data_IF_292837053665
#
_entry.id   IF_292837053665
#
_cell.length_a   1.000
_cell.length_b   1.000
_cell.length_c   1.000
_cell.angle_alpha   90.00
_cell.angle_beta   90.00
_cell.angle_gamma   90.00
#
_symmetry.space_group_name_H-M   'P 1'
#
loop_
_entity.id
_entity.type
_entity.pdbx_description
1 polymer ?
#
# COMPACT_ATOMS: atom_id res chain seq x y z
N UNK A 1 16.30 -16.70 5.57
CA UNK A 1 16.75 -15.72 6.66
C UNK A 1 15.00 -14.86 6.86
N UNK A 2 14.65 -14.85 7.71
CA UNK A 2 13.38 -13.71 8.24
C UNK A 2 13.61 -12.56 7.38
N UNK A 3 13.18 -12.13 6.55
CA UNK A 3 13.09 -10.63 6.05
C UNK A 3 13.35 -9.83 6.77
N UNK A 4 14.53 -8.98 6.54
CA UNK A 4 14.86 -7.76 7.58
C UNK A 4 13.81 -7.31 7.04
N UNK A 5 12.78 -6.87 8.36
CA UNK A 5 11.85 -5.45 8.47
C UNK A 5 12.24 -4.39 8.66
N UNK A 6 11.14 -3.38 7.77
CA UNK A 6 11.66 -1.52 8.24
C UNK A 6 11.43 -1.81 9.87
N UNK A 7 12.53 -0.59 10.07
CA UNK A 7 12.65 -0.30 11.43
C UNK A 7 12.26 1.17 11.50
N UNK A 8 11.60 1.76 12.52
CA UNK A 8 11.45 2.89 12.90
C UNK A 8 12.82 3.68 13.00
N UNK A 9 13.26 5.05 12.44
CA UNK A 9 14.80 5.95 12.81
C UNK A 9 13.93 7.06 13.21
N UNK A 10 14.11 6.72 14.63
CA UNK A 10 13.94 7.75 14.83
C UNK A 10 14.73 8.57 16.12
N UNK A 11 15.55 10.02 16.29
CA UNK A 11 16.43 9.81 17.40
C UNK A 11 15.94 10.64 18.87
N UNK A 12 15.41 9.29 19.08
CA UNK A 12 14.45 9.47 20.75
C UNK A 12 15.78 8.05 21.14
N UNK A 13 15.44 7.64 22.91
CA UNK A 13 15.82 6.95 23.32
C UNK A 13 14.32 5.76 23.24
N UNK A 14 14.87 4.33 22.54
CA UNK A 14 13.94 3.32 22.56
C UNK A 14 13.84 2.36 24.16
N UNK A 15 12.92 2.71 24.69
CA UNK A 15 12.82 2.07 25.89
C UNK A 15 11.29 0.85 25.46
N UNK A 16 11.66 -0.11 24.75
CA UNK A 16 10.59 -0.71 24.53
C UNK A 16 10.37 -1.95 25.68
N UNK A 17 12.05 -1.95 26.01
CA UNK A 17 12.02 -3.30 27.27
C UNK A 17 11.39 -2.78 28.28
N UNK A 18 11.22 -1.93 28.53
CA UNK A 18 10.42 -1.12 29.70
C UNK A 18 9.11 -1.05 30.12
N UNK A 19 8.55 -1.10 28.65
CA UNK A 19 6.85 -0.88 28.44
C UNK A 19 6.70 -2.63 28.63
N UNK A 20 7.81 -3.56 27.68
CA UNK A 20 7.27 -5.16 28.02
C UNK A 20 7.51 -5.70 29.09
N UNK A 21 8.58 -5.22 30.13
CA UNK A 21 8.32 -5.36 31.29
C UNK A 21 6.87 -4.84 32.10
N UNK A 22 6.97 -4.09 31.57
CA UNK A 22 5.40 -3.21 32.70
C UNK A 22 4.31 -3.99 32.07
N UNK A 23 4.16 -4.43 30.63
CA UNK A 23 3.11 -5.27 29.76
C UNK A 23 3.13 -6.72 30.72
N UNK A 24 3.70 -7.55 30.99
CA UNK A 24 4.40 -8.26 31.19
C UNK A 24 3.79 -8.67 33.09
N UNK A 25 3.52 -7.45 33.66
CA UNK A 25 3.44 -7.38 35.11
C UNK A 25 1.74 -7.42 34.70
N UNK A 26 1.34 -6.69 34.41
CA UNK A 26 -0.16 -5.85 33.71
C UNK A 26 -1.19 -6.92 32.99
N UNK A 27 -0.63 -7.86 32.14
CA UNK A 27 -1.29 -8.74 31.56
C UNK A 27 -2.65 -9.55 31.66
N UNK A 28 -1.91 -10.29 33.00
CA UNK A 28 -2.79 -11.32 33.64
C UNK A 28 -4.36 -10.20 34.21
N UNK A 29 -4.10 -8.93 34.49
CA UNK A 29 -5.37 -8.27 34.40
C UNK A 29 -6.48 -8.09 33.45
N UNK A 30 -5.74 -8.05 32.22
CA UNK A 30 -6.59 -8.05 31.09
C UNK A 30 -6.72 -9.30 30.60
N UNK A 31 -6.05 -10.51 30.37
CA UNK A 31 -6.79 -11.99 30.31
C UNK A 31 -7.70 -12.76 31.24
N UNK A 32 -7.48 -12.09 32.25
CA UNK A 32 -8.74 -12.43 33.48
C UNK A 32 -10.03 -11.87 32.94
N UNK A 33 -9.95 -10.52 32.44
CA UNK A 33 -11.49 -9.77 32.43
C UNK A 33 -12.84 -10.50 32.16
N UNK A 34 -13.92 -10.38 32.11
CA UNK A 34 -14.73 -11.31 31.89
C UNK A 34 -15.28 -11.26 30.41
N UNK A 35 -15.43 -12.50 29.59
CA UNK A 35 -15.70 -12.10 28.30
C UNK A 35 -14.67 -11.75 26.89
N UNK A 36 -13.73 -11.97 27.41
CA UNK A 36 -12.51 -11.69 26.54
C UNK A 36 -11.77 -13.15 26.58
N UNK A 37 -11.60 -13.22 25.15
CA UNK A 37 -11.54 -14.74 24.30
C UNK A 37 -10.02 -14.86 23.95
N UNK A 38 -9.68 -13.74 23.81
CA UNK A 38 -8.18 -13.64 23.15
C UNK A 38 -7.66 -11.87 23.55
N UNK A 39 -6.28 -11.98 23.38
CA UNK A 39 -5.38 -10.54 23.80
C UNK A 39 -4.58 -10.42 22.62
N UNK A 40 -4.09 -9.42 21.96
CA UNK A 40 -3.05 -9.20 21.08
C UNK A 40 -1.79 -7.58 21.75
N UNK A 41 -1.02 -7.75 21.46
CA UNK A 41 0.05 -6.76 21.91
C UNK A 41 -0.23 -6.42 20.43
N UNK A 42 -0.52 -5.11 19.90
CA UNK A 42 -0.16 -4.38 18.81
C UNK A 42 0.36 -2.82 18.86
N UNK A 43 0.74 -2.04 17.82
CA UNK A 43 1.55 -0.58 17.92
C UNK A 43 2.79 -0.81 17.76
N UNK A 44 3.58 0.18 18.19
CA UNK A 44 4.99 0.74 18.03
C UNK A 44 5.69 -0.71 19.25
N UNK A 45 4.97 -1.49 20.05
CA UNK A 45 5.82 -2.18 21.00
C UNK A 45 5.85 -3.65 20.39
N UNK A 46 4.89 -4.06 19.67
CA UNK A 46 5.05 -5.19 18.49
C UNK A 46 5.96 -5.21 17.81
N UNK A 47 6.27 -3.88 16.92
CA UNK A 47 7.66 -3.57 16.41
C UNK A 47 8.70 -3.51 17.07
N UNK A 48 8.81 -3.98 18.04
CA UNK A 48 10.02 -3.45 18.41
C UNK A 48 10.62 -1.95 19.05
N UNK A 49 9.45 -1.21 19.01
CA UNK A 49 9.73 0.68 19.38
C UNK A 49 9.05 0.79 20.31
N UNK A 50 9.33 2.04 21.11
CA UNK A 50 8.65 2.55 22.67
C UNK A 50 9.34 3.59 23.25
N UNK A 51 8.93 4.71 22.91
CA UNK A 51 9.42 5.71 24.01
C UNK A 51 8.62 6.51 25.17
N UNK A 52 9.35 7.64 25.58
CA UNK A 52 8.34 8.35 26.70
C UNK A 52 7.39 8.55 26.57
N UNK A 53 6.78 8.83 25.11
CA UNK A 53 5.74 9.18 24.20
C UNK A 53 4.41 8.18 23.70
N UNK A 54 4.57 7.16 23.84
CA UNK A 54 4.34 5.68 23.80
C UNK A 54 3.80 4.80 24.62
N UNK A 55 2.44 4.93 23.87
CA UNK A 55 1.21 3.75 25.06
C UNK A 55 1.59 2.01 24.65
N UNK A 56 0.58 1.07 25.48
CA UNK A 56 1.18 -0.29 25.40
C UNK A 56 -0.46 -0.14 24.51
N UNK A 57 -0.41 -0.58 23.57
CA UNK A 57 -1.49 -0.84 22.04
C UNK A 57 -2.14 -2.38 22.82
N UNK A 58 -3.34 -2.02 23.46
CA UNK A 58 -3.46 -4.27 22.91
C UNK A 58 -5.11 -3.95 22.74
N UNK A 59 -5.22 -5.29 21.79
CA UNK A 59 -6.26 -5.57 21.14
C UNK A 59 -7.05 -6.23 21.94
N UNK A 60 -8.21 -6.25 22.64
CA UNK A 60 -8.82 -7.52 23.53
C UNK A 60 -10.06 -7.95 22.82
N UNK A 61 -9.99 -9.21 22.22
CA UNK A 61 -10.97 -10.04 21.22
C UNK A 61 -12.09 -10.44 22.54
N UNK A 62 -13.37 -10.32 22.03
CA UNK A 62 -14.68 -10.38 23.22
C UNK A 62 -15.71 -11.52 22.51
N UNK A 63 -16.14 -12.08 23.19
CA UNK A 63 -17.16 -12.92 22.72
C UNK A 63 -18.33 -12.17 22.52
N UNK A 64 -19.37 -12.41 21.24
CA UNK A 64 -20.46 -11.69 20.81
C UNK A 64 -21.31 -10.65 22.11
N UNK A 65 -21.52 -11.79 22.95
CA UNK A 65 -22.42 -11.44 24.27
C UNK A 65 -21.33 -10.47 24.85
N UNK A 66 -20.16 -10.73 25.19
CA UNK A 66 -19.55 -9.63 25.90
C UNK A 66 -19.23 -8.19 25.32
N UNK A 67 -19.31 -8.27 23.88
CA UNK A 67 -18.67 -7.08 23.15
C UNK A 67 -20.11 -6.18 23.28
N UNK A 68 -21.28 -6.94 22.70
CA UNK A 68 -22.61 -6.13 23.04
C UNK A 68 -22.49 -5.60 24.70
N UNK A 69 -22.25 -6.09 25.79
CA UNK A 69 -22.00 -5.63 26.86
C UNK A 69 -20.72 -4.97 27.32
N UNK A 70 -20.20 -4.72 26.62
CA UNK A 70 -19.18 -3.54 26.63
C UNK A 70 -19.51 -2.35 26.07
N UNK A 71 -19.85 -2.49 24.46
CA UNK A 71 -19.78 -1.13 24.36
C UNK A 71 -21.48 -0.45 24.52
N UNK A 72 -22.00 -1.33 25.05
CA UNK A 72 -23.27 -0.80 26.04
C UNK A 72 -23.22 0.03 27.44
N UNK A 73 -21.51 0.72 28.23
CA UNK A 73 -21.22 1.16 28.65
C UNK A 73 -20.81 0.41 29.84
N UNK A 74 -20.84 -0.80 30.05
CA UNK A 74 -20.45 -1.55 30.86
C UNK A 74 -19.59 -2.59 30.87
N UNK A 75 -18.60 -1.76 30.39
CA UNK A 75 -16.44 -2.86 30.23
C UNK A 75 -16.48 -2.38 31.39
N UNK A 76 -15.42 -3.37 32.10
CA UNK A 76 -15.43 -3.54 33.30
C UNK A 76 -13.47 -2.60 33.50
N UNK A 77 -13.39 -2.03 32.14
CA UNK A 77 -11.89 -1.17 32.29
C UNK A 77 -12.37 -0.30 31.23
N UNK A 78 -11.57 0.69 31.07
CA UNK A 78 -11.43 2.18 30.26
C UNK A 78 -11.38 1.36 29.02
N UNK A 79 -11.62 1.97 27.75
CA UNK A 79 -11.73 1.55 26.26
C UNK A 79 -10.95 2.78 26.12
N UNK A 80 -10.03 2.55 25.31
CA UNK A 80 -9.32 3.70 24.25
C UNK A 80 -8.33 3.69 25.17
N UNK A 81 -7.29 5.23 25.09
CA UNK A 81 -6.50 5.72 25.49
C UNK A 81 -6.64 6.20 27.16
N UNK A 82 -5.92 4.90 28.04
CA UNK A 82 -6.08 5.47 29.27
C UNK A 82 -4.71 4.83 30.10
N UNK A 83 -4.57 5.17 31.28
CA UNK A 83 -3.48 4.80 32.14
C UNK A 83 -3.62 3.70 33.42
N UNK A 84 -3.36 2.82 33.21
CA UNK A 84 -2.94 1.62 33.80
C UNK A 84 -1.71 1.01 35.07
N UNK A 85 -2.08 1.59 36.22
CA UNK A 85 -0.36 1.28 37.05
C UNK A 85 0.16 2.03 36.62
N UNK A 86 0.36 3.59 36.46
CA UNK A 86 1.24 4.61 36.00
C UNK A 86 1.67 4.65 34.25
N UNK A 87 1.22 3.73 33.68
CA UNK A 87 1.72 3.61 31.95
C UNK A 87 -0.01 4.14 31.31
N UNK A 88 0.60 4.55 30.21
CA UNK A 88 -0.44 4.74 29.06
C UNK A 88 -0.37 3.36 28.05
N UNK A 89 -2.03 3.29 27.69
CA UNK A 89 -2.41 1.90 27.08
C UNK A 89 -3.38 2.60 25.96
N UNK A 90 -3.49 2.08 24.92
CA UNK A 90 -4.43 2.80 24.20
C UNK A 90 -5.43 0.78 24.06
N UNK A 91 -6.62 1.02 24.79
CA UNK A 91 -7.46 -1.01 24.85
C UNK A 91 -8.02 -0.14 23.56
N UNK A 92 -8.53 -1.20 22.82
CA UNK A 92 -9.46 -1.62 21.72
C UNK A 92 -10.07 -2.97 21.61
N UNK A 93 -11.43 -2.65 21.28
CA UNK A 93 -11.98 -4.19 21.80
C UNK A 93 -12.84 -4.60 19.97
N UNK A 94 -12.38 -5.75 19.91
CA UNK A 94 -13.17 -6.10 18.91
C UNK A 94 -13.99 -7.35 19.11
N UNK A 95 -14.89 -7.78 18.38
CA UNK A 95 -15.30 -9.38 18.33
C UNK A 95 -15.30 -10.22 17.46
N UNK A 96 -14.66 -11.25 18.18
CA UNK A 96 -14.14 -12.25 17.95
C UNK A 96 -14.37 -13.01 16.21
N UNK A 97 -15.66 -13.38 16.19
CA UNK A 97 -16.52 -14.04 15.36
C UNK A 97 -16.31 -12.84 13.99
N UNK A 98 -16.50 -11.89 14.39
CA UNK A 98 -16.54 -10.48 12.98
C UNK A 98 -14.77 -10.40 12.74
N UNK A 99 -13.68 -10.56 13.71
CA UNK A 99 -12.50 -10.96 13.05
C UNK A 99 -12.34 -11.97 12.48
N UNK A 100 -12.75 -13.18 12.83
CA UNK A 100 -12.37 -14.59 12.06
C UNK A 100 -13.37 -14.58 10.68
N UNK A 101 -13.70 -13.43 10.20
CA UNK A 101 -14.72 -13.25 9.29
C UNK A 101 -14.44 -12.34 8.24
N UNK A 102 -13.80 -11.28 8.86
CA UNK A 102 -13.33 -10.04 7.76
C UNK A 102 -12.20 -10.04 6.65
N UNK A 103 -12.09 -9.39 5.56
CA UNK A 103 -10.99 -8.94 5.19
C UNK A 103 -10.37 -7.96 5.63
N UNK A 104 -9.17 -8.32 5.60
CA UNK A 104 -8.56 -7.36 6.14
C UNK A 104 -7.82 -6.48 4.92
N UNK A 105 -7.94 -4.86 5.11
CA UNK A 105 -7.03 -3.73 3.99
C UNK A 105 -5.47 -4.14 3.94
N UNK A 106 -5.13 -3.42 3.72
CA UNK A 106 -3.61 -3.47 3.17
C UNK A 106 -2.91 -2.75 5.06
N UNK A 107 -3.48 -1.78 5.48
CA UNK A 107 -2.78 -1.63 6.79
C UNK A 107 -2.89 -2.13 7.50
N UNK A 108 -4.19 -2.65 7.51
CA UNK A 108 -4.38 -3.89 9.02
C UNK A 108 -3.70 -4.67 8.83
N UNK A 109 -3.62 -5.55 7.55
CA UNK A 109 -2.31 -6.72 7.26
C UNK A 109 -0.93 -6.01 7.58
N UNK A 110 -0.43 -4.87 7.20
CA UNK A 110 0.52 -4.32 7.80
C UNK A 110 0.85 -4.44 9.35
N UNK A 111 -0.42 -3.68 9.81
CA UNK A 111 -0.31 -3.74 11.91
C UNK A 111 -0.43 -5.74 12.04
N UNK A 112 -1.19 -5.99 11.41
CA UNK A 112 -1.73 -7.61 12.02
C UNK A 112 -0.30 -8.48 11.85
N UNK A 113 0.47 -7.78 10.63
CA UNK A 113 1.63 -8.89 10.56
C UNK A 113 2.85 -8.49 11.55
N UNK A 114 2.62 -7.77 12.57
CA UNK A 114 3.27 -7.56 13.38
C UNK A 114 2.74 -7.97 14.84
N UNK A 115 1.73 -7.73 15.24
CA UNK A 115 0.87 -8.38 16.41
C UNK A 115 1.11 -9.74 17.14
N UNK A 116 1.49 -9.37 18.37
CA UNK A 116 1.73 -10.52 18.93
C UNK A 116 0.33 -11.26 20.08
N UNK A 117 0.31 -12.23 19.32
CA UNK A 117 -0.57 -13.54 20.74
C UNK A 117 -0.42 -13.28 21.54
N UNK A 118 -1.00 -12.48 22.62
CA UNK A 118 -1.21 -12.67 24.62
C UNK A 118 -1.47 -13.37 25.07
N UNK A 119 -2.57 -13.88 25.05
CA UNK A 119 -3.76 -14.84 25.06
C UNK A 119 -4.61 -15.54 24.41
N UNK A 120 -4.66 -16.75 23.89
CA UNK A 120 -5.11 -17.37 22.95
C UNK A 120 -5.91 -18.54 23.40
N UNK A 121 -6.86 -18.97 24.40
CA UNK A 121 -6.66 -20.58 25.04
C UNK A 121 -7.67 -21.19 24.09
N UNK A 122 -8.52 -20.70 22.91
CA UNK A 122 -8.91 -21.54 21.87
C UNK A 122 -8.27 -21.72 21.12
N UNK A 123 -7.34 -20.72 20.79
CA UNK A 123 -6.40 -20.84 19.70
C UNK A 123 -7.32 -20.07 18.14
N UNK A 124 -8.13 -19.05 18.62
CA UNK A 124 -9.22 -18.51 17.60
C UNK A 124 -8.19 -17.31 16.92
N UNK A 125 -7.40 -16.81 17.48
CA UNK A 125 -6.80 -15.79 16.97
C UNK A 125 -5.52 -16.48 15.99
N UNK A 126 -4.85 -17.26 16.55
CA UNK A 126 -4.12 -17.98 15.76
C UNK A 126 -4.72 -18.23 14.23
N UNK A 127 -5.74 -19.45 14.54
CA UNK A 127 -6.46 -19.95 13.20
C UNK A 127 -6.31 -18.57 12.29
N UNK A 128 -7.21 -17.60 12.89
CA UNK A 128 -7.45 -16.29 11.86
C UNK A 128 -6.39 -15.67 11.62
N UNK A 129 -5.39 -15.31 12.35
CA UNK A 129 -4.60 -14.86 11.60
C UNK A 129 -3.49 -15.99 10.33
N UNK A 130 -3.93 -17.22 10.70
CA UNK A 130 -2.94 -18.09 9.69
C UNK A 130 -4.20 -18.23 8.35
N UNK A 131 -5.24 -18.03 8.40
CA UNK A 131 -6.57 -17.58 7.54
C UNK A 131 -6.55 -16.30 6.62
N UNK A 132 -6.12 -15.61 7.29
CA UNK A 132 -6.38 -13.85 6.79
C UNK A 132 -5.09 -13.18 6.64
N UNK A 133 -3.90 -13.41 7.38
CA UNK A 133 -2.72 -12.53 6.94
C UNK A 133 -2.14 -12.71 5.47
N UNK A 134 -2.26 -12.28 4.57
CA UNK A 134 -1.60 -12.26 3.36
C UNK A 134 -0.21 -11.65 3.38
N UNK A 135 0.89 -12.65 2.17
CA UNK A 135 1.57 -12.10 1.91
C UNK A 135 1.47 -10.39 1.45
N UNK A 136 3.06 -9.72 1.81
CA UNK A 136 2.96 -8.80 1.55
C UNK A 136 3.28 -8.62 -0.54
N UNK A 137 2.14 -6.89 -0.54
CA UNK A 137 1.32 -6.60 -2.12
C UNK A 137 2.63 -6.99 -3.04
N UNK A 138 3.19 -6.98 -2.92
CA UNK A 138 5.01 -7.51 -3.83
C UNK A 138 5.11 -6.26 -5.03
N UNK A 139 5.63 -7.06 -5.77
CA UNK A 139 5.95 -6.31 -6.81
C UNK A 139 4.86 -5.70 -7.72
N UNK A 140 3.62 -6.79 -8.19
CA UNK A 140 2.73 -6.38 -8.83
C UNK A 140 1.72 -5.05 -8.39
N UNK A 141 1.80 -5.27 -7.19
CA UNK A 141 0.93 -3.86 -6.84
C UNK A 141 1.85 -2.52 -6.93
N UNK A 142 2.89 -2.28 -7.29
CA UNK A 142 3.57 -1.44 -7.33
C UNK A 142 3.24 -0.88 -8.71
N UNK A 143 2.39 -1.94 -9.82
CA UNK A 143 2.47 -0.85 -10.98
C UNK A 143 0.50 0.19 -10.75
N UNK A 144 -0.11 -0.23 -9.97
CA UNK A 144 -1.19 0.71 -9.44
C UNK A 144 -0.85 1.52 -9.01
N UNK A 145 0.23 1.36 -7.99
CA UNK A 145 0.78 3.12 -7.02
C UNK A 145 1.84 3.49 -8.08
N UNK A 146 3.08 3.00 -8.97
CA UNK A 146 3.01 4.11 -9.61
C UNK A 146 2.12 4.40 -10.63
N UNK A 147 1.59 3.83 -11.11
CA UNK A 147 0.19 4.66 -12.37
C UNK A 147 -0.07 6.02 -11.29
N UNK A 148 -0.51 5.80 -10.31
CA UNK A 148 -1.05 6.92 -9.36
C UNK A 148 -0.48 7.88 -8.74
N UNK A 149 1.06 8.14 -8.71
CA UNK A 149 2.11 9.02 -8.18
C UNK A 149 2.14 9.26 -9.92
N UNK A 150 2.29 9.13 -11.09
CA UNK A 150 2.48 9.11 -12.38
C UNK A 150 1.41 10.39 -12.95
N UNK A 151 -0.11 10.01 -12.11
CA UNK A 151 -0.97 10.48 -12.76
C UNK A 151 -0.99 12.25 -12.11
N UNK A 152 -0.51 12.12 -10.52
CA UNK A 152 -0.65 13.37 -10.02
C UNK A 152 0.75 14.19 -10.49
N UNK A 153 1.49 13.57 -10.61
CA UNK A 153 3.07 14.80 -10.87
C UNK A 153 3.11 14.85 -12.18
N UNK A 154 2.48 14.29 -12.97
CA UNK A 154 2.99 14.23 -14.22
C UNK A 154 1.20 14.57 -15.41
N UNK A 155 0.37 14.41 -15.03
CA UNK A 155 -0.88 14.74 -15.70
C UNK A 155 -1.53 15.78 -15.32
N UNK A 156 -2.16 15.76 -13.62
CA UNK A 156 -3.19 16.77 -13.25
C UNK A 156 -2.43 18.36 -12.29
N UNK A 157 -0.69 17.61 -12.09
CA UNK A 157 -0.07 19.03 -11.92
C UNK A 157 0.42 19.72 -13.20
N UNK A 158 0.37 18.78 -14.26
CA UNK A 158 0.91 19.87 -15.73
C UNK A 158 -0.61 20.83 -15.51
N UNK A 159 -1.73 20.58 -15.87
CA UNK A 159 -2.90 20.86 -15.59
C UNK A 159 -3.00 22.38 -15.13
N UNK A 160 -2.75 22.32 -13.73
CA UNK A 160 -2.31 23.57 -12.82
C UNK A 160 -1.10 24.68 -13.26
N UNK A 161 -0.16 23.99 -13.58
CA UNK A 161 1.26 24.54 -14.26
C UNK A 161 0.75 25.25 -15.52
N UNK A 162 -0.35 24.52 -16.42
CA UNK A 162 -0.75 25.60 -17.50
C UNK A 162 -1.57 26.66 -17.23
N UNK A 163 -2.33 26.45 -15.91
CA UNK A 163 -3.35 27.27 -15.29
C UNK A 163 -2.63 28.37 -14.45
N UNK A 164 -1.64 28.35 -14.32
CA UNK A 164 -0.71 29.36 -13.68
C UNK A 164 -1.18 29.86 -11.68
N UNK A 165 -1.61 27.91 -11.77
CA UNK A 165 -2.04 28.22 -10.21
C UNK A 165 -1.46 27.09 -9.18
N UNK A 166 0.15 27.58 -8.69
CA UNK A 166 1.18 27.36 -8.58
C UNK A 166 0.68 26.61 -7.00
N UNK A 167 -0.20 27.07 -6.05
CA UNK A 167 -0.79 26.39 -4.35
C UNK A 167 -1.16 25.17 -5.17
N UNK A 168 -2.30 25.30 -5.84
CA UNK A 168 -2.94 24.32 -6.32
C UNK A 168 -1.93 23.07 -6.92
N UNK A 169 -1.25 23.33 -7.99
CA UNK A 169 0.09 22.60 -8.14
C UNK A 169 0.74 21.63 -7.11
N UNK A 170 1.16 22.49 -6.51
CA UNK A 170 1.85 21.72 -5.15
C UNK A 170 0.68 21.20 -4.14
N UNK A 171 -0.78 21.42 -4.21
CA UNK A 171 -1.73 20.19 -3.12
C UNK A 171 -1.68 18.83 -4.18
N UNK A 172 -1.72 19.25 -5.26
CA UNK A 172 -1.66 18.14 -6.31
C UNK A 172 0.00 17.10 -6.18
N UNK A 173 0.69 17.93 -6.09
CA UNK A 173 1.87 17.23 -5.93
C UNK A 173 2.02 16.18 -4.96
N UNK A 174 1.50 16.83 -3.71
CA UNK A 174 1.51 16.46 -2.35
C UNK A 174 0.49 15.03 -2.66
N UNK A 175 -0.45 14.56 -3.03
CA UNK A 175 -1.45 13.58 -3.27
C UNK A 175 -0.24 12.72 -4.41
N UNK A 176 1.15 12.81 -4.84
CA UNK A 176 1.92 12.08 -5.26
C UNK A 176 3.02 11.30 -4.70
N UNK A 177 3.06 11.77 -3.64
CA UNK A 177 3.56 11.69 -2.46
C UNK A 177 3.62 10.15 -2.01
N UNK A 178 2.38 9.81 -1.22
CA UNK A 178 2.26 8.58 -0.65
C UNK A 178 2.38 7.71 -1.64
N UNK A 179 1.73 7.46 -2.98
CA UNK A 179 1.82 6.40 -4.10
C UNK A 179 3.46 6.19 -4.25
N UNK A 180 4.40 6.99 -4.08
CA UNK A 180 5.46 7.16 -5.03
C UNK A 180 6.23 6.29 -3.18
N UNK A 181 6.06 6.79 -2.11
CA UNK A 181 6.74 5.99 -1.31
C UNK A 181 6.20 4.65 -0.81
N UNK A 182 4.38 4.40 -0.80
CA UNK A 182 4.08 3.11 -1.17
C UNK A 182 4.14 2.11 -2.46
N UNK A 183 4.56 2.66 -3.24
CA UNK A 183 5.55 1.70 -4.70
C UNK A 183 6.77 1.28 -4.28
N UNK A 184 7.78 2.42 -3.42
CA UNK A 184 8.53 1.82 -2.75
C UNK A 184 8.63 0.23 -1.48
N UNK A 185 7.60 0.19 -0.87
CA UNK A 185 7.38 -0.72 -0.01
C UNK A 185 7.14 -1.99 -0.82
N UNK A 186 5.92 -2.03 -1.57
CA UNK A 186 5.72 -2.67 -2.72
C UNK A 186 6.57 -3.33 -3.90
N UNK A 187 8.07 -2.89 -4.23
CA UNK A 187 9.09 -3.14 -4.60
C UNK A 187 10.19 -4.19 -3.96
N UNK A 188 9.89 -3.61 -2.64
CA UNK A 188 11.00 -4.40 -1.89
C UNK A 188 10.23 -5.47 -0.53
N UNK A 189 9.35 -5.84 -1.61
CA UNK A 189 8.05 -6.92 -1.02
C UNK A 189 7.67 -7.23 0.64
N UNK A 190 7.04 -5.46 1.02
CA UNK A 190 7.09 -5.14 1.95
C UNK A 190 5.94 -4.97 2.51
N UNK A 191 5.06 -4.73 3.22
CA UNK A 191 3.42 -4.47 3.52
C UNK A 191 3.43 -3.23 3.84
N UNK A 192 2.08 -2.46 3.54
CA UNK A 192 2.45 -1.04 3.47
C UNK A 192 2.02 -0.19 4.52
N UNK A 193 3.01 0.15 5.34
CA UNK A 193 2.08 0.75 6.85
C UNK A 193 1.21 1.72 6.72
N UNK A 194 0.60 1.77 7.79
CA UNK A 194 -0.20 3.20 8.19
C UNK A 194 0.79 4.87 7.86
N UNK A 195 -0.23 5.19 7.71
CA UNK A 195 0.44 6.82 7.06
C UNK A 195 1.49 7.62 7.92
N UNK A 196 1.09 7.41 9.29
CA UNK A 196 2.15 8.40 10.16
C UNK A 196 2.74 7.46 10.36
N UNK A 197 3.78 6.28 10.08
CA UNK A 197 4.58 5.53 9.58
C UNK A 197 5.57 5.22 8.08
N UNK A 198 4.86 5.92 7.30
CA UNK A 198 5.15 5.35 5.86
C UNK A 198 6.54 6.33 5.72
N UNK A 199 6.76 7.27 5.41
CA UNK A 199 8.09 7.66 5.51
C UNK A 199 8.95 7.83 6.18
N UNK A 200 8.79 7.41 7.46
CA UNK A 200 9.84 7.13 8.57
C UNK A 200 10.06 5.68 8.10
N UNK A 201 9.89 4.77 7.53
CA UNK A 201 9.60 3.47 7.73
C UNK A 201 10.77 3.23 6.23
N UNK A 202 10.30 4.15 5.31
CA UNK A 202 11.01 3.96 4.16
C UNK A 202 12.51 4.07 3.78
N UNK A 203 12.98 5.26 5.33
CA UNK A 203 14.12 5.19 5.18
C UNK A 203 15.48 3.95 5.51
N UNK A 204 14.78 3.07 6.02
CA UNK A 204 15.23 1.79 6.84
C UNK A 204 14.57 0.47 5.87
N UNK A 205 14.56 0.33 4.47
CA UNK A 205 13.91 -0.53 3.35
C UNK A 205 15.11 -0.87 2.98
N UNK A 206 15.17 -2.08 2.73
CA UNK A 206 16.66 -2.76 2.42
C UNK A 206 17.11 -1.99 0.75
N UNK A 207 16.10 -2.05 -0.59
CA UNK A 207 16.69 -1.28 -1.59
C UNK A 207 15.59 0.24 -1.55
N UNK A 208 16.50 1.09 -1.72
CA UNK A 208 15.80 2.35 -2.43
C UNK A 208 16.68 3.31 -3.18
N UNK A 209 15.97 4.08 -3.97
CA UNK A 209 17.16 5.18 -4.42
C UNK A 209 18.19 5.63 -3.96
N UNK A 210 19.39 6.00 -4.26
CA UNK A 210 20.44 6.87 -3.86
C UNK A 210 19.36 8.17 -3.55
N UNK A 211 20.32 8.38 -2.37
CA UNK A 211 20.12 9.44 -1.16
C UNK A 211 18.41 9.78 -1.09
N UNK A 212 17.67 8.71 -0.52
CA UNK A 212 16.46 8.68 -1.05
C UNK A 212 15.50 9.76 0.52
N UNK A 213 16.27 9.89 1.50
CA UNK A 213 15.73 10.76 2.53
C UNK A 213 15.44 12.02 2.28
N UNK A 214 16.77 12.30 1.11
CA UNK A 214 17.18 14.12 0.99
C UNK A 214 16.66 14.35 -0.02
N UNK A 215 16.22 13.41 -1.25
CA UNK A 215 15.58 13.77 -2.38
C UNK A 215 13.88 13.80 -1.85
N UNK A 216 13.65 12.72 -0.98
CA UNK A 216 12.01 12.94 -0.51
C UNK A 216 11.68 14.17 -0.01
N UNK A 217 12.40 14.27 1.11
CA UNK A 217 12.42 16.03 1.80
C UNK A 217 12.28 17.46 0.74
N UNK A 218 13.37 16.95 -0.37
CA UNK A 218 13.32 18.13 -1.37
C UNK A 218 11.94 18.11 -2.51
N UNK A 219 11.06 16.49 -2.17
CA UNK A 219 10.08 16.48 -2.80
C UNK A 219 8.93 17.16 -2.29
N UNK A 220 8.82 16.74 -1.04
CA UNK A 220 7.81 17.37 0.03
C UNK A 220 7.76 19.18 0.62
N UNK A 221 8.99 19.24 0.35
CA UNK A 221 9.13 20.82 0.13
C UNK A 221 8.30 21.99 -0.83
N UNK A 222 7.43 22.52 -0.13
CA UNK A 222 6.67 23.63 -1.12
C UNK A 222 7.81 25.15 -1.39
N UNK A 223 9.07 25.25 -0.69
CA UNK A 223 9.80 26.30 -0.52
C UNK A 223 9.30 27.41 -0.50
N UNK A 224 9.02 28.28 -1.08
CA UNK A 224 8.78 30.04 -1.14
C UNK A 224 6.61 29.96 -1.69
N UNK A 225 6.74 28.59 -2.42
CA UNK A 225 5.31 28.08 -2.88
C UNK A 225 5.21 28.29 -4.27
N UNK A 226 6.36 29.13 -5.20
CA UNK A 226 5.85 29.46 -6.11
C UNK A 226 5.99 28.54 -7.55
N UNK A 227 5.40 29.27 -8.34
CA UNK A 227 5.92 28.02 -9.39
C UNK A 227 6.80 27.54 -10.02
N UNK A 228 7.92 27.92 -9.60
CA UNK A 228 9.25 27.87 -10.11
C UNK A 228 9.36 26.25 -8.80
N UNK A 229 9.21 27.00 -7.81
CA UNK A 229 9.47 25.11 -6.94
C UNK A 229 8.69 24.44 -6.87
N UNK A 230 7.20 24.48 -8.03
CA UNK A 230 6.57 23.23 -8.54
C UNK A 230 7.41 22.70 -9.46
N UNK A 231 8.20 23.31 -10.60
CA UNK A 231 9.01 22.99 -11.55
C UNK A 231 9.60 21.61 -10.55
N UNK A 232 10.59 22.45 -9.65
CA UNK A 232 11.53 21.53 -8.72
C UNK A 232 11.05 20.62 -8.27
N UNK A 233 10.33 20.67 -7.50
CA UNK A 233 9.48 19.16 -7.12
C UNK A 233 8.66 17.95 -7.57
N UNK A 234 8.31 18.67 -8.66
CA UNK A 234 8.06 17.84 -9.93
C UNK A 234 9.04 17.03 -10.57
N UNK A 235 10.30 17.93 -10.53
CA UNK A 235 11.54 16.97 -10.95
C UNK A 235 11.94 16.35 -9.94
N UNK A 236 12.15 16.24 -8.86
CA UNK A 236 12.15 15.31 -7.96
C UNK A 236 11.76 14.25 -7.36
N UNK A 237 10.43 14.03 -8.03
CA UNK A 237 9.46 13.25 -7.60
C UNK A 237 9.33 12.40 -8.86
N UNK A 238 9.80 12.89 -10.31
CA UNK A 238 9.65 11.94 -11.85
C UNK A 238 10.87 11.66 -10.95
N UNK A 239 11.94 11.81 -10.94
CA UNK A 239 13.62 11.14 -10.86
C UNK A 239 13.51 9.80 -9.45
N UNK A 240 12.66 10.47 -8.83
CA UNK A 240 12.66 9.21 -8.00
C UNK A 240 11.38 8.10 -8.45
N UNK A 241 10.62 8.43 -9.03
CA UNK A 241 9.50 7.45 -9.82
C UNK A 241 10.46 6.83 -10.85
N UNK A 242 10.91 7.25 -11.65
CA UNK A 242 12.00 6.43 -12.52
C UNK A 242 12.78 5.48 -12.18
N UNK A 243 13.85 5.91 -10.79
CA UNK A 243 14.50 4.82 -10.14
C UNK A 243 13.73 3.82 -9.62
N UNK A 244 12.55 4.08 -9.36
CA UNK A 244 11.72 3.07 -8.64
C UNK A 244 11.09 2.06 -9.92
N UNK A 245 10.82 2.78 -10.93
CA UNK A 245 10.26 2.52 -12.24
C UNK A 245 10.98 1.17 -12.89
N UNK A 246 12.49 1.84 -12.64
CA UNK A 246 13.72 0.88 -13.09
C UNK A 246 14.12 -0.44 -12.31
N UNK A 247 13.68 0.23 -11.19
CA UNK A 247 14.11 -1.60 -10.55
C UNK A 247 12.52 -2.10 -10.70
N UNK A 248 11.43 -1.72 -10.42
CA UNK A 248 10.32 -2.66 -10.65
C UNK A 248 10.76 -3.90 -12.06
N UNK A 249 11.01 -3.19 -12.95
CA UNK A 249 11.59 -3.65 -14.31
C UNK A 249 12.69 -4.65 -14.51
N UNK A 250 13.82 -3.92 -13.23
CA UNK A 250 15.17 -4.98 -13.45
C UNK A 250 14.47 -6.44 -12.43
N UNK A 251 13.67 -6.44 -11.71
CA UNK A 251 13.35 -7.50 -10.73
C UNK A 251 12.42 -8.30 -11.60
N UNK A 252 12.06 -7.88 -13.03
CA UNK A 252 10.94 -8.73 -13.59
C UNK A 252 11.84 -9.57 -14.68
N UNK A 253 11.78 -10.92 -14.55
CA UNK A 253 12.59 -11.39 -15.92
C UNK A 253 11.81 -11.33 -17.19
N UNK A 254 10.82 -10.86 -17.51
CA UNK A 254 10.08 -10.59 -18.55
C UNK A 254 10.80 -9.61 -19.71
N UNK A 255 12.03 -8.42 -19.19
CA UNK A 255 12.54 -7.74 -20.11
C UNK A 255 11.82 -6.63 -20.64
N UNK A 256 10.55 -6.12 -19.88
CA UNK A 256 9.97 -4.91 -20.61
C UNK A 256 10.04 -3.90 -21.24
N UNK A 257 9.47 -3.79 -22.22
CA UNK A 257 10.06 -2.55 -23.39
C UNK A 257 9.15 -1.23 -23.05
N UNK A 258 8.36 -1.03 -21.90
CA UNK A 258 7.23 -0.24 -21.21
C UNK A 258 7.74 0.14 -19.62
N UNK A 259 7.29 0.79 -19.17
CA UNK A 259 6.87 1.56 -17.95
C UNK A 259 6.14 0.09 -16.94
N UNK A 260 6.74 0.03 -15.86
CA UNK A 260 6.15 -0.86 -14.91
C UNK A 260 4.92 -0.90 -14.98
N UNK A 261 4.51 0.30 -14.83
CA UNK A 261 2.87 0.90 -14.62
C UNK A 261 1.73 0.68 -16.14
N UNK A 262 3.01 0.15 -17.42
CA UNK A 262 2.11 -0.37 -18.44
C UNK A 262 1.99 -1.58 -18.82
N UNK A 263 2.54 -2.26 -17.83
CA UNK A 263 2.93 -3.50 -18.17
C UNK A 263 1.81 -4.69 -18.20
N UNK A 264 0.32 -4.30 -17.37
CA UNK A 264 -0.85 -4.88 -18.26
C UNK A 264 -1.12 -5.13 -19.21
N UNK A 265 -1.14 -3.34 -19.63
CA UNK A 265 -1.74 -3.10 -21.00
C UNK A 265 -0.80 -3.69 -22.25
N UNK A 266 0.28 -3.88 -21.67
CA UNK A 266 1.64 -4.57 -22.87
C UNK A 266 1.65 -5.67 -22.50
N UNK A 267 1.15 -6.78 -21.94
CA UNK A 267 1.30 -8.31 -21.60
C UNK A 267 -0.21 -8.19 -22.18
N UNK A 268 -1.47 -7.66 -22.04
CA UNK A 268 -2.90 -7.56 -22.78
C UNK A 268 -2.37 -7.76 -24.23
N UNK A 269 -1.99 -6.47 -24.40
CA UNK A 269 -2.13 -6.15 -26.28
C UNK A 269 -0.95 -6.90 -26.82
N UNK A 270 0.24 -7.41 -26.25
CA UNK A 270 1.45 -8.88 -26.96
C UNK A 270 0.16 -10.20 -27.18
N UNK A 271 -0.51 -10.46 -26.12
CA UNK A 271 -0.91 -11.52 -25.87
C UNK A 271 -2.39 -12.12 -27.04
N UNK A 272 -2.37 -10.28 -27.39
CA UNK A 272 -3.74 -10.62 -28.49
C UNK A 272 -3.25 -10.77 -29.62
N UNK A 273 -2.01 -9.89 -29.73
CA UNK A 273 -1.66 -10.03 -31.19
C UNK A 273 -0.91 -11.37 -31.62
N UNK A 274 -0.27 -12.09 -30.43
CA UNK A 274 -0.05 -13.42 -30.57
C UNK A 274 -0.73 -14.44 -31.12
N UNK A 275 -1.82 -14.14 -30.04
CA UNK A 275 -3.26 -15.07 -30.40
C UNK A 275 -3.86 -15.15 -31.66
N UNK A 276 -4.10 -13.45 -31.87
CA UNK A 276 -4.58 -13.27 -32.53
C UNK A 276 -6.71 -13.05 -32.36
N UNK A 277 -7.00 -14.33 -31.80
CA UNK A 277 -7.85 -14.35 -31.22
C UNK A 277 -8.21 -14.78 -29.87
N UNK A 278 -8.80 -14.69 -28.73
CA UNK A 278 -8.78 -15.22 -27.35
C UNK A 278 -10.56 -15.53 -26.73
N UNK A 279 -10.62 -16.58 -26.26
CA UNK A 279 -11.77 -16.53 -25.73
C UNK A 279 -12.01 -15.35 -24.68
N UNK A 280 -13.42 -14.75 -24.59
CA UNK A 280 -14.06 -14.11 -23.41
C UNK A 280 -13.48 -14.17 -22.58
N UNK A 281 -13.92 -15.38 -22.08
CA UNK A 281 -13.60 -16.15 -20.46
C UNK A 281 -12.26 -15.89 -20.10
N UNK A 282 -11.77 -16.61 -21.07
CA UNK A 282 -9.75 -16.45 -20.64
C UNK A 282 -9.42 -14.98 -20.90
N UNK A 283 -9.91 -14.10 -21.62
CA UNK A 283 -9.57 -12.91 -21.43
C UNK A 283 -9.90 -12.27 -20.15
N UNK A 284 -11.10 -12.49 -19.56
CA UNK A 284 -11.86 -11.73 -18.43
C UNK A 284 -10.96 -12.69 -17.25
N UNK A 285 -10.64 -13.79 -17.73
CA UNK A 285 -9.77 -14.27 -16.00
C UNK A 285 -8.48 -13.61 -15.99
N UNK A 286 -7.79 -13.30 -17.53
CA UNK A 286 -6.05 -13.09 -17.11
C UNK A 286 -5.96 -11.40 -17.23
N UNK A 287 -7.52 -10.47 -17.57
CA UNK A 287 -6.88 -9.20 -17.76
C UNK A 287 -8.67 -8.60 -17.23
N UNK A 288 -9.30 -9.01 -16.83
CA UNK A 288 -10.43 -8.51 -16.96
C UNK A 288 -11.25 -8.07 -17.84
N UNK A 289 -12.66 -7.72 -17.93
CA UNK A 289 -13.54 -7.74 -19.66
C UNK A 289 -13.22 -5.99 -19.70
N UNK A 290 -13.42 -5.30 -18.52
CA UNK A 290 -13.59 -3.87 -18.27
C UNK A 290 -11.87 -3.19 -19.51
N UNK A 291 -11.15 -4.01 -19.38
CA UNK A 291 -9.93 -3.56 -20.23
C UNK A 291 -10.35 -3.27 -21.77
N UNK A 292 -11.12 -4.12 -22.18
CA UNK A 292 -11.34 -4.12 -23.38
C UNK A 292 -12.24 -3.08 -24.16
N UNK A 293 -12.92 -1.76 -22.92
CA UNK A 293 -13.64 -0.90 -22.85
C UNK A 293 -12.40 -0.02 -22.86
N UNK A 294 -11.17 0.29 -22.80
CA UNK A 294 -9.94 0.97 -22.85
C UNK A 294 -9.50 1.17 -23.80
N UNK A 295 -8.59 2.18 -24.25
CA UNK A 295 -7.94 2.54 -25.46
C UNK A 295 -6.00 1.87 -25.04
N UNK A 296 -5.65 1.28 -25.45
CA UNK A 296 -5.90 1.08 -27.19
C UNK A 296 -6.62 -0.30 -27.35
N UNK A 297 -7.23 -0.77 -26.31
CA UNK A 297 -8.02 -2.30 -26.60
C UNK A 297 -9.63 -2.09 -27.16
N UNK A 298 -10.12 -0.47 -26.84
CA UNK A 298 -11.20 0.19 -27.40
C UNK A 298 -11.47 0.13 -29.16
N UNK A 299 -10.21 0.50 -29.39
CA UNK A 299 -9.58 1.01 -30.93
C UNK A 299 -9.62 0.04 -31.98
N UNK A 300 -8.51 -1.03 -31.38
CA UNK A 300 -7.88 -1.97 -32.00
C UNK A 300 -8.24 -3.75 -32.02
N UNK A 301 -9.29 -3.82 -30.80
CA UNK A 301 -10.38 -5.31 -30.80
C UNK A 301 -12.09 -4.95 -30.68
N UNK A 302 -12.43 -6.28 -31.06
CA UNK A 302 -13.63 -6.25 -31.20
C UNK A 302 -13.94 -8.06 -30.50
N UNK A 303 -14.73 -7.81 -29.89
CA UNK A 303 -15.82 -8.59 -29.24
C UNK A 303 -17.00 -9.64 -29.53
N UNK A 304 -16.76 -10.74 -30.49
CA UNK A 304 -18.26 -11.05 -31.55
C UNK A 304 -18.57 -12.96 -30.95
N UNK A 305 -19.34 -13.54 -30.58
CA UNK A 305 -19.74 -14.62 -30.52
C UNK A 305 -18.49 -15.45 -29.43
N UNK A 306 -19.01 -14.44 -27.96
CA UNK A 306 -17.72 -14.85 -26.97
C UNK A 306 -16.20 -14.58 -27.44
N UNK A 307 -15.80 -14.34 -28.31
CA UNK A 307 -14.75 -13.71 -28.46
C UNK A 307 -13.60 -12.73 -28.85
N UNK A 308 -12.81 -12.25 -28.39
CA UNK A 308 -11.68 -10.86 -28.54
C UNK A 308 -10.94 -11.35 -29.51
N UNK A 309 -11.31 -10.32 -30.73
CA UNK A 309 -10.38 -10.91 -32.24
C UNK A 309 -10.02 -9.35 -32.03
N UNK A 310 -8.36 -9.44 -32.31
CA UNK A 310 -7.56 -7.93 -33.00
C UNK A 310 -7.64 -7.93 -34.08
N UNK A 311 -8.13 -6.40 -34.49
CA UNK A 311 -8.15 -5.54 -35.77
C UNK A 311 -7.11 -4.94 -36.29
N UNK A 312 -5.89 -5.95 -36.58
CA UNK A 312 -4.47 -6.22 -37.12
C UNK A 312 -4.22 -4.92 -38.41
N UNK A 313 -5.83 -4.51 -38.51
CA UNK A 313 -5.34 -3.25 -39.52
C UNK A 313 -5.49 -2.33 -38.94
N UNK A 314 -6.91 -1.81 -37.89
CA UNK A 314 -6.36 -1.02 -36.79
C UNK A 314 -5.10 -0.64 -36.34
N UNK A 315 -4.48 -1.81 -35.33
CA UNK A 315 -3.50 -1.53 -35.11
C UNK A 315 -2.56 -1.21 -35.31
N UNK A 316 -2.22 -1.52 -36.72
CA UNK A 316 -1.39 -0.92 -37.83
C UNK A 316 -1.48 0.60 -38.51
N UNK A 317 -3.09 0.97 -37.78
CA UNK A 317 -2.77 2.32 -38.81
C UNK A 317 -2.94 3.05 -37.66
N UNK A 318 -2.86 2.87 -36.44
CA UNK A 318 -3.68 3.59 -35.22
C UNK A 318 -2.43 4.61 -35.16
N UNK A 319 -2.39 5.82 -34.59
CA UNK A 319 -1.53 7.02 -34.25
C UNK A 319 -1.93 7.37 -33.33
N UNK A 320 -0.56 8.73 -32.96
CA UNK A 320 -0.38 9.27 -31.06
C UNK A 320 -1.77 10.01 -31.22
N UNK A 321 -2.26 10.66 -32.25
CA UNK A 321 -3.54 11.31 -32.48
C UNK A 321 -5.13 10.86 -32.20
N UNK A 322 -4.77 9.38 -32.61
CA UNK A 322 -5.68 8.42 -32.00
C UNK A 322 -6.19 7.91 -30.77
N UNK A 323 -5.56 7.90 -30.12
CA UNK A 323 -5.01 7.25 -28.34
C UNK A 323 -4.17 8.32 -27.47
N UNK A 324 -4.72 8.20 -26.47
CA UNK A 324 -3.73 9.19 -25.29
C UNK A 324 -2.17 8.77 -25.15
N UNK A 325 -1.41 9.34 -25.22
CA UNK A 325 0.27 9.25 -25.34
C UNK A 325 0.91 7.95 -24.61
N UNK A 326 -0.01 8.22 -23.51
CA UNK A 326 0.28 6.70 -22.46
C UNK A 326 0.65 5.20 -23.19
N UNK A 327 -1.39 5.18 -23.52
CA UNK A 327 -1.22 3.93 -24.56
C UNK A 327 -0.64 4.05 -25.34
N UNK A 328 -0.40 4.72 -26.36
CA UNK A 328 0.06 4.90 -27.56
C UNK A 328 1.60 4.05 -27.68
N UNK A 329 2.42 4.80 -26.38
CA UNK A 329 3.36 3.99 -25.96
C UNK A 329 3.17 2.64 -26.07
N UNK A 330 2.57 1.93 -25.69
CA UNK A 330 2.26 0.99 -25.65
C UNK A 330 2.03 -0.11 -26.80
N UNK A 331 1.20 1.02 -27.95
CA UNK A 331 1.63 0.44 -29.13
C UNK A 331 2.65 0.13 -29.93
N UNK A 332 3.29 1.18 -29.54
CA UNK A 332 4.88 1.37 -29.92
C UNK A 332 5.46 0.37 -30.16
N UNK A 333 5.73 -0.24 -28.53
CA UNK A 333 6.49 -1.43 -28.11
C UNK A 333 5.96 -2.74 -28.74
N UNK A 334 4.71 -2.65 -28.87
CA UNK A 334 4.13 -4.12 -28.64
C UNK A 334 4.36 -4.43 -30.77
N UNK A 335 4.50 -3.56 -31.42
CA UNK A 335 4.57 -3.10 -32.93
C UNK A 335 6.33 -3.44 -33.10
N UNK A 336 7.19 -3.09 -32.13
CA UNK A 336 8.11 -3.26 -32.62
C UNK A 336 9.55 -4.56 -32.17
#
# INVERSE_FOLDING_TARGET
MEPHRPTPTIDHPNDAQRLRDHLEATRQQFESLPDVVGVTLDGGLSRGYGDELSEIDLTLYLSADGYETWTSGRAPVPIGITVVDDQLYDIEIERIDTFESETWSDTEQWDRSYAEILYDPEGRLAAAFDDHLEPPPGLDHAEGLLFDCWWHFRLTTACWIRRGDALQAHYVLDNAIGPLVESLFAVNDEYLPHEKWLVNLSRSLDWRPDDWGTRLQSAMSTGDGSMETVHERRGVIAALWDDIDRYARDQSDDGLPVRWMQRTFYRALSHLVEAERIPLEAWDEAYGSRLLSMDPFAAVATVEAETVTLDATALADLTADDVYEWHYQVVEAVRA
#
